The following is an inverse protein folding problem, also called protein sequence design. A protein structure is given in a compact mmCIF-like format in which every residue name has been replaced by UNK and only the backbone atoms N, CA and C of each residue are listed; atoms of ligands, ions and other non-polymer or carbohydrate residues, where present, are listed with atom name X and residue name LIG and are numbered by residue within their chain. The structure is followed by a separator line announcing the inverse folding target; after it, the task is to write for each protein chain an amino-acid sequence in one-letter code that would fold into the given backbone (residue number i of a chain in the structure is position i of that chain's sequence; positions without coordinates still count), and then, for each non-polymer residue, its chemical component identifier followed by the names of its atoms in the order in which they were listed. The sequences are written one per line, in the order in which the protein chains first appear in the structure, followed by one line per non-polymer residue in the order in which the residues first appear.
data_IF_056833325867
#
_entry.id   IF_056833325867
#
_cell.length_a   1.000
_cell.length_b   1.000
_cell.length_c   1.000
_cell.angle_alpha   90.00
_cell.angle_beta   90.00
_cell.angle_gamma   90.00
#
_symmetry.space_group_name_H-M   'P 1'
#
loop_
_entity.id
_entity.type
_entity.pdbx_description
1 polymer ?
#
# COMPACT_ATOMS: atom_id res chain seq x y z
N UNK A 1 -5.98 5.76 -26.31
CA UNK A 1 -6.24 6.96 -26.70
C UNK A 1 -4.30 7.16 -26.46
N UNK A 2 -4.29 7.17 -25.16
CA UNK A 2 -3.01 7.94 -24.20
C UNK A 2 -1.74 6.84 -24.27
N UNK A 3 -1.46 5.60 -25.03
CA UNK A 3 -0.37 5.03 -25.54
C UNK A 3 -0.26 5.25 -26.93
N UNK A 4 -0.87 5.96 -27.85
CA UNK A 4 -0.82 6.76 -29.23
C UNK A 4 -0.06 8.06 -28.98
N UNK A 5 -0.40 8.70 -28.04
CA UNK A 5 0.39 10.01 -27.37
C UNK A 5 1.50 9.82 -26.94
N UNK A 6 2.25 8.47 -26.92
CA UNK A 6 3.23 7.98 -26.12
C UNK A 6 3.45 7.61 -24.52
N UNK A 7 2.36 7.59 -23.87
CA UNK A 7 2.14 7.08 -22.89
C UNK A 7 2.43 5.63 -22.77
N UNK A 8 3.05 5.63 -21.51
CA UNK A 8 2.98 3.67 -21.09
C UNK A 8 2.45 3.33 -19.99
N UNK A 9 1.83 2.25 -19.96
CA UNK A 9 1.09 1.87 -19.00
C UNK A 9 2.24 0.80 -18.45
N UNK A 10 3.09 1.33 -17.58
CA UNK A 10 4.32 1.14 -16.81
C UNK A 10 4.32 0.71 -15.37
N UNK A 11 3.20 1.59 -14.79
CA UNK A 11 2.83 1.09 -13.32
C UNK A 11 1.53 -0.14 -13.06
N UNK A 12 2.54 -0.90 -12.34
CA UNK A 12 1.84 -2.25 -12.02
C UNK A 12 1.78 -2.92 -10.66
N UNK A 13 0.40 -3.24 -10.07
CA UNK A 13 0.28 -3.80 -9.07
C UNK A 13 -0.63 -5.45 -8.97
N UNK A 14 -0.74 -5.63 -7.70
CA UNK A 14 -1.68 -6.57 -7.39
C UNK A 14 -2.71 -5.96 -6.02
N UNK A 15 -4.28 -6.21 -6.93
CA UNK A 15 -4.57 -5.56 -5.43
C UNK A 15 -5.28 -7.07 -5.10
N UNK A 16 -5.19 -7.21 -3.47
CA UNK A 16 -5.46 -8.24 -2.32
C UNK A 16 -6.74 -7.77 -1.96
N UNK A 17 -7.53 -8.66 -1.97
CA UNK A 17 -9.07 -7.90 -1.44
C UNK A 17 -9.43 -9.24 -0.60
N UNK A 18 -9.68 -8.96 1.14
CA UNK A 18 -10.12 -10.30 1.87
C UNK A 18 -11.36 -9.85 2.54
N UNK A 19 -12.17 -10.64 2.48
CA UNK A 19 -13.59 -10.71 3.48
C UNK A 19 -13.63 -11.19 4.37
N UNK A 20 -14.27 -10.62 5.68
CA UNK A 20 -14.00 -11.76 6.84
C UNK A 20 -15.42 -11.21 7.86
N UNK A 21 -15.88 -11.35 8.72
CA UNK A 21 -16.27 -11.02 9.95
C UNK A 21 -15.53 -9.66 10.66
N UNK A 22 -16.02 -9.08 10.45
CA UNK A 22 -15.30 -7.27 11.58
C UNK A 22 -15.47 -7.65 12.80
N UNK A 23 -14.50 -8.08 13.46
CA UNK A 23 -13.75 -7.57 14.82
C UNK A 23 -14.73 -6.07 15.80
N UNK A 24 -14.86 -6.45 16.97
CA UNK A 24 -15.55 -5.07 17.59
C UNK A 24 -14.41 -3.81 16.95
N UNK A 25 -15.12 -2.82 16.91
CA UNK A 25 -14.15 -1.80 16.40
C UNK A 25 -13.52 -1.40 17.60
N UNK A 26 -12.53 -1.59 17.82
CA UNK A 26 -10.91 -1.42 18.12
C UNK A 26 -11.16 0.34 18.53
N UNK A 27 -10.83 1.24 19.81
CA UNK A 27 -10.54 2.41 19.76
C UNK A 27 -9.07 2.77 18.83
N UNK A 28 -9.24 3.27 18.16
CA UNK A 28 -7.80 3.16 17.30
C UNK A 28 -7.00 4.70 17.81
N UNK A 29 -5.72 4.53 18.42
CA UNK A 29 -4.88 5.33 18.58
C UNK A 29 -5.10 6.47 17.47
N UNK A 30 -4.58 7.43 17.97
CA UNK A 30 -4.38 8.56 16.92
C UNK A 30 -3.29 7.88 15.65
N UNK A 31 -3.75 7.73 14.78
CA UNK A 31 -3.07 7.30 13.62
C UNK A 31 -1.36 7.85 13.08
N UNK A 32 -1.66 9.65 13.98
CA UNK A 32 -0.71 10.12 13.57
C UNK A 32 0.48 9.98 13.97
N UNK A 33 0.01 9.54 15.62
CA UNK A 33 1.58 9.28 16.41
C UNK A 33 2.15 8.20 15.98
N UNK A 34 1.63 7.40 15.08
CA UNK A 34 2.64 6.18 14.72
C UNK A 34 3.18 6.65 13.00
N UNK A 35 3.26 7.81 12.45
CA UNK A 35 3.88 8.32 11.12
C UNK A 35 5.08 8.14 11.53
N UNK A 36 5.61 9.09 12.34
CA UNK A 36 7.28 9.04 12.66
C UNK A 36 8.02 7.67 12.92
N UNK A 37 6.98 6.59 13.68
CA UNK A 37 7.83 5.45 13.49
C UNK A 37 7.62 4.76 11.90
N UNK A 38 6.58 4.99 11.48
CA UNK A 38 6.40 4.42 10.13
C UNK A 38 7.81 4.72 9.16
N UNK A 39 7.74 5.84 9.40
CA UNK A 39 8.67 6.81 7.88
C UNK A 39 9.85 6.61 8.71
N UNK A 40 10.33 6.21 9.86
CA UNK A 40 11.88 5.45 9.85
C UNK A 40 11.92 4.27 9.66
N UNK A 41 10.58 3.01 10.19
CA UNK A 41 10.50 1.51 9.55
C UNK A 41 10.41 1.89 7.94
N UNK A 42 10.21 2.64 6.79
CA UNK A 42 10.15 2.82 5.75
C UNK A 42 11.57 2.92 5.38
N UNK A 43 12.12 4.46 5.80
CA UNK A 43 13.12 4.78 4.89
C UNK A 43 14.56 3.29 5.23
N UNK A 44 14.12 2.22 6.26
CA UNK A 44 15.39 1.17 6.58
C UNK A 44 14.88 0.50 5.81
N UNK A 45 13.96 -0.11 4.92
CA UNK A 45 13.90 -1.01 3.59
C UNK A 45 14.85 -0.49 2.77
N UNK A 46 15.05 0.65 2.49
CA UNK A 46 15.86 1.27 1.35
C UNK A 46 14.59 0.85 0.14
N UNK A 47 14.76 1.35 -1.23
CA UNK A 47 13.65 1.63 -2.70
C UNK A 47 12.74 2.92 -2.44
N UNK A 48 13.34 4.21 -1.58
CA UNK A 48 11.97 5.35 -1.93
C UNK A 48 12.57 5.58 -3.48
N UNK A 49 11.45 5.98 -4.05
CA UNK A 49 11.13 6.78 -5.26
C UNK A 49 10.86 8.15 -5.01
N UNK A 50 10.65 8.39 -3.76
CA UNK A 50 9.55 9.84 -3.61
C UNK A 50 9.90 10.03 -1.92
N UNK A 51 10.78 10.97 -1.87
CA UNK A 51 10.82 11.69 -0.38
C UNK A 51 9.33 11.79 0.07
N UNK A 52 9.51 11.84 1.35
CA UNK A 52 7.88 11.96 1.73
C UNK A 52 7.66 13.31 2.91
N UNK A 53 6.66 13.87 3.05
CA UNK A 53 6.77 15.15 3.77
C UNK A 53 5.54 14.47 5.12
N UNK A 54 5.54 15.06 6.08
CA UNK A 54 4.33 14.89 6.78
C UNK A 54 2.87 14.94 5.97
N UNK A 55 2.85 15.90 5.14
CA UNK A 55 1.68 16.05 4.47
C UNK A 55 1.61 14.98 3.46
N UNK A 56 2.41 14.10 2.61
CA UNK A 56 2.03 12.66 2.52
C UNK A 56 1.74 11.56 3.40
N UNK A 57 1.79 11.50 4.25
CA UNK A 57 1.09 10.80 5.48
C UNK A 57 -0.34 10.95 6.39
N UNK A 58 -0.71 12.43 5.48
CA UNK A 58 -1.77 13.50 6.39
C UNK A 58 -2.99 13.04 4.54
N UNK A 59 -2.73 12.36 3.70
CA UNK A 59 -3.15 11.92 2.44
C UNK A 59 -4.49 10.81 2.64
N UNK A 60 -5.54 11.36 2.57
CA UNK A 60 -6.66 10.33 2.75
C UNK A 60 -7.31 10.38 1.44
N UNK A 61 -7.35 8.53 0.95
CA UNK A 61 -7.72 8.98 -0.55
C UNK A 61 -9.30 8.21 -0.24
N UNK A 62 -10.41 8.68 -1.46
CA UNK A 62 -11.56 8.09 -1.40
C UNK A 62 -11.22 6.70 -1.40
N UNK A 63 -12.56 5.90 -1.02
CA UNK A 63 -13.56 6.16 -0.71
C UNK A 63 -13.45 6.64 1.45
N UNK A 64 -11.54 6.87 1.72
CA UNK A 64 -12.14 6.33 3.29
C UNK A 64 -12.17 7.82 3.41
N UNK A 65 -12.68 7.78 4.88
CA UNK A 65 -13.31 8.99 5.70
C UNK A 65 -11.87 9.26 6.85
N UNK A 66 -11.47 8.41 7.55
CA UNK A 66 -10.48 8.24 8.36
C UNK A 66 -9.13 7.37 8.06
N UNK A 67 -8.32 8.22 8.84
CA UNK A 67 -6.64 7.56 8.78
C UNK A 67 -6.95 6.41 9.94
N UNK A 68 -6.12 5.22 9.67
CA UNK A 68 -5.41 4.22 10.59
C UNK A 68 -3.90 3.71 10.39
N UNK A 69 -3.59 3.34 11.16
CA UNK A 69 -2.21 2.98 10.84
C UNK A 69 -1.68 1.36 12.12
N UNK A 70 -1.06 0.79 11.70
CA UNK A 70 -0.54 -0.37 12.59
C UNK A 70 0.91 -0.49 12.44
N UNK A 71 1.43 -0.95 13.64
CA UNK A 71 2.94 -1.33 13.74
C UNK A 71 2.99 -2.69 14.73
N UNK A 72 3.05 -3.43 13.74
CA UNK A 72 3.34 -4.72 14.50
C UNK A 72 4.47 -5.27 14.09
N UNK A 73 5.70 -6.16 15.23
CA UNK A 73 6.99 -7.12 14.64
C UNK A 73 7.42 -6.43 14.01
N UNK A 74 7.97 -5.45 14.02
CA UNK A 74 8.48 -4.31 12.76
C UNK A 74 8.02 -4.13 11.48
N UNK A 75 6.83 -4.61 11.01
CA UNK A 75 5.94 -4.22 9.42
C UNK A 75 5.32 -3.09 10.39
N UNK A 76 4.81 -2.36 9.19
CA UNK A 76 3.73 -1.63 9.14
C UNK A 76 2.90 -1.37 8.03
N UNK A 77 1.66 -0.60 8.64
CA UNK A 77 0.35 -0.72 7.42
C UNK A 77 0.13 0.89 7.98
N UNK A 78 -0.34 1.52 6.66
CA UNK A 78 -1.27 2.59 6.14
C UNK A 78 -2.16 2.67 6.12
N UNK A 79 -3.30 3.00 6.41
CA UNK A 79 -4.81 2.30 6.14
C UNK A 79 -5.33 3.42 6.30
N UNK A 80 -6.43 3.70 4.87
CA UNK A 80 -7.57 4.40 5.28
C UNK A 80 -8.98 3.64 5.64
N UNK A 81 -9.80 4.32 6.38
CA UNK A 81 -10.98 3.78 6.78
C UNK A 81 -12.38 4.25 6.54
N UNK A 82 -13.15 3.29 5.96
CA UNK A 82 -14.53 4.26 5.72
C UNK A 82 -15.25 2.79 6.50
N UNK A 83 -16.24 3.32 7.37
CA UNK A 83 -16.98 2.01 8.47
C UNK A 83 -16.08 0.69 8.74
N UNK A 84 -16.30 -0.07 8.57
CA UNK A 84 -15.31 -2.01 8.97
C UNK A 84 -14.67 -2.22 7.33
N UNK A 85 -14.83 -1.15 6.80
CA UNK A 85 -13.93 -1.20 5.25
C UNK A 85 -12.34 -0.58 5.60
N UNK A 86 -11.86 -1.08 5.72
CA UNK A 86 -9.94 -1.02 5.51
C UNK A 86 -9.26 -1.03 4.14
N UNK A 87 -8.67 0.14 3.85
CA UNK A 87 -7.80 0.61 2.40
C UNK A 87 -6.28 0.75 2.86
N UNK A 88 -5.22 -0.30 2.67
CA UNK A 88 -4.04 -0.32 2.82
C UNK A 88 -3.37 0.26 1.66
N UNK A 89 -3.11 1.21 1.99
CA UNK A 89 -2.18 2.20 0.98
C UNK A 89 -0.85 1.96 0.86
N UNK A 90 -0.08 1.53 2.09
CA UNK A 90 1.06 1.12 2.11
C UNK A 90 0.89 -0.47 3.36
N UNK A 91 1.86 -1.38 2.57
CA UNK A 91 2.12 -2.20 3.86
C UNK A 91 4.13 -2.44 3.13
N UNK A 92 4.70 -2.61 4.42
CA UNK A 92 6.36 -2.76 4.74
C UNK A 92 7.06 -3.22 5.78
N UNK A 93 8.01 -3.37 6.23
CA UNK A 93 8.83 -3.34 7.34
C UNK A 93 9.22 -4.82 7.18
N UNK A 94 9.87 -4.92 8.64
CA UNK A 94 10.21 -6.52 8.27
C UNK A 94 9.36 -7.47 7.96
N UNK A 95 10.26 -8.65 7.07
CA UNK A 95 8.90 -9.62 6.32
C UNK A 95 8.64 -10.66 7.72
N UNK A 96 8.98 -10.62 8.52
CA UNK A 96 8.60 -11.36 10.16
C UNK A 96 7.70 -11.21 10.40
N UNK A 97 7.22 -9.68 10.83
CA UNK A 97 5.98 -8.92 11.37
C UNK A 97 5.00 -9.05 10.86
N UNK A 98 5.25 -9.17 8.98
CA UNK A 98 4.01 -9.29 8.43
C UNK A 98 2.61 -9.92 8.82
N UNK A 99 3.01 -11.05 9.09
CA UNK A 99 1.80 -12.13 9.54
C UNK A 99 1.21 -11.51 10.70
N UNK A 100 1.75 -11.02 11.69
CA UNK A 100 1.19 -10.54 12.67
C UNK A 100 0.17 -9.49 12.56
N UNK A 101 0.82 -8.52 12.04
CA UNK A 101 0.62 -7.23 11.35
C UNK A 101 -0.99 -7.26 10.18
N UNK A 102 -0.88 -8.59 9.81
CA UNK A 102 -1.73 -8.81 8.74
C UNK A 102 -3.10 -9.23 9.63
N UNK A 103 -2.41 -10.08 10.56
CA UNK A 103 -3.86 -10.91 11.35
C UNK A 103 -4.59 -9.34 12.28
N UNK A 104 -4.04 -8.70 12.61
CA UNK A 104 -4.21 -7.55 13.34
C UNK A 104 -5.38 -7.06 12.77
N UNK A 105 -4.92 -6.55 11.02
CA UNK A 105 -5.75 -6.08 10.31
C UNK A 105 -7.01 -6.31 9.98
N UNK A 106 -6.84 -7.70 9.73
CA UNK A 106 -7.70 -8.73 9.53
C UNK A 106 -9.01 -9.14 11.01
N UNK A 107 -8.42 -8.77 12.18
CA UNK A 107 -9.29 -9.00 13.13
C UNK A 107 -10.17 -7.16 13.42
N UNK A 108 -9.15 -6.09 12.67
CA UNK A 108 -9.97 -4.80 12.84
C UNK A 108 -11.11 -4.13 11.78
N UNK A 109 -11.03 -4.80 10.51
CA UNK A 109 -11.93 -4.56 9.32
C UNK A 109 -12.24 -6.43 8.92
N UNK A 110 -13.95 -5.89 8.58
CA UNK A 110 -15.09 -6.80 7.82
C UNK A 110 -14.56 -6.85 6.43
N UNK A 111 -13.75 -6.04 5.81
CA UNK A 111 -13.61 -6.49 4.64
C UNK A 111 -12.06 -5.08 4.15
N UNK A 112 -10.54 -5.62 3.60
CA UNK A 112 -10.04 -5.18 3.63
C UNK A 112 -9.70 -5.22 2.04
N UNK A 113 -9.01 -3.84 1.18
CA UNK A 113 -8.48 -3.86 -0.07
C UNK A 113 -7.09 -3.43 0.64
N UNK A 114 -5.77 -4.24 -0.27
CA UNK A 114 -4.35 -3.69 -0.09
C UNK A 114 -3.79 -3.95 -1.77
N UNK A 115 -3.24 -2.97 -1.98
CA UNK A 115 -2.38 -2.77 -3.39
C UNK A 115 -0.64 -3.29 -2.96
N UNK A 116 0.13 -3.98 -3.42
CA UNK A 116 1.26 -4.46 -3.58
C UNK A 116 2.21 -4.81 -4.73
N UNK A 117 3.19 -4.58 -4.74
CA UNK A 117 3.80 -4.07 -6.43
C UNK A 117 3.78 -6.28 -5.93
N UNK A 118 3.77 -6.74 -7.53
CA UNK A 118 3.79 -8.37 -7.93
C UNK A 118 4.99 -8.78 -7.62
N UNK A 119 4.80 -9.87 -6.29
CA UNK A 119 6.17 -10.40 -6.43
C UNK A 119 7.15 -9.77 -5.33
N UNK A 120 6.35 -8.95 -4.86
CA UNK A 120 7.00 -8.05 -3.50
C UNK A 120 6.75 -8.93 -2.16
N UNK A 121 8.21 -8.90 -1.36
CA UNK A 121 7.46 -9.98 -0.13
C UNK A 121 6.45 -9.95 0.25
N UNK A 122 5.82 -8.78 0.58
CA UNK A 122 4.65 -8.40 1.10
C UNK A 122 3.47 -9.31 0.11
N UNK A 123 3.73 -9.33 -1.09
CA UNK A 123 2.96 -9.98 -1.83
C UNK A 123 3.00 -11.13 -1.67
N UNK A 124 4.30 -11.82 -1.77
CA UNK A 124 4.30 -13.61 -1.99
C UNK A 124 4.10 -13.94 -0.14
N UNK A 125 4.35 -13.44 0.27
CA UNK A 125 3.75 -13.70 2.32
C UNK A 125 2.45 -13.45 1.91
N UNK A 126 1.55 -12.96 1.55
CA UNK A 126 0.30 -12.49 2.14
C UNK A 126 -0.37 -13.23 1.20
N UNK A 127 -0.21 -13.74 -0.38
CA UNK A 127 -0.66 -14.48 -1.59
C UNK A 127 -0.55 -15.92 -0.40
N UNK A 128 0.17 -16.38 0.03
CA UNK A 128 0.17 -18.03 0.92
C UNK A 128 -0.85 -17.62 1.75
N UNK A 129 -1.64 -16.77 1.74
CA UNK A 129 -3.15 -17.20 3.34
C UNK A 129 -4.06 -17.39 1.89
N UNK A 130 -5.37 -17.79 2.35
CA UNK A 130 -5.74 -18.30 1.06
C UNK A 130 -6.94 -17.77 1.43
N UNK A 131 -7.12 -16.65 2.43
CA UNK A 131 -8.78 -15.77 2.17
C UNK A 131 -8.00 -14.16 1.43
N UNK A 132 -7.40 -14.37 0.98
CA UNK A 132 -7.04 -13.29 0.01
C UNK A 132 -7.30 -13.46 -1.55
N UNK A 133 -8.12 -12.98 -1.92
CA UNK A 133 -8.86 -12.81 -3.61
C UNK A 133 -7.27 -12.00 -4.29
N UNK A 134 -6.30 -12.47 -4.98
CA UNK A 134 -5.60 -11.52 -5.74
C UNK A 134 -5.95 -11.38 -7.17
N UNK A 135 -6.26 -9.65 -7.99
CA UNK A 135 -6.21 -9.45 -9.02
C UNK A 135 -5.27 -8.63 -9.51
N UNK A 136 -4.74 -8.68 -11.12
CA UNK A 136 -3.60 -7.73 -11.29
C UNK A 136 -4.66 -6.66 -11.94
N UNK A 137 -3.59 -5.54 -10.90
CA UNK A 137 -3.99 -4.23 -11.75
C UNK A 137 -2.91 -3.43 -12.29
N UNK A 138 -3.57 -2.38 -13.50
CA UNK A 138 -3.25 -1.50 -14.32
C UNK A 138 -3.17 0.05 -13.09
N UNK A 139 -2.26 0.48 -13.09
CA UNK A 139 -2.15 1.54 -12.25
C UNK A 139 -1.97 2.97 -12.99
N UNK A 140 -1.22 3.89 -12.98
CA UNK A 140 -1.08 4.88 -13.57
C UNK A 140 -0.35 4.59 -14.58
N UNK A 141 -0.69 5.28 -15.84
CA UNK A 141 0.32 5.82 -17.11
C UNK A 141 1.18 6.68 -16.89
N UNK A 142 2.49 6.55 -17.88
CA UNK A 142 3.79 7.67 -17.80
C UNK A 142 3.90 8.29 -19.05
N UNK A 143 4.35 9.53 -19.20
CA UNK A 143 4.93 9.84 -20.37
C UNK A 143 6.08 10.28 -20.34
N UNK A 144 7.29 9.84 -20.90
CA UNK A 144 8.59 9.68 -20.67
C UNK A 144 8.88 11.10 -21.33
N UNK A 145 9.16 12.25 -20.99
CA UNK A 145 9.70 13.24 -21.13
C UNK A 145 11.19 13.77 -21.91
N UNK A 146 11.67 12.50 -21.69
CA UNK A 146 13.54 12.85 -22.27
C UNK A 146 13.85 11.70 -23.02
N UNK A 147 15.10 11.61 -23.37
CA UNK A 147 15.55 10.36 -24.31
C UNK A 147 15.93 9.74 -22.97
N UNK A 148 16.64 10.05 -21.77
CA UNK A 148 16.69 9.17 -20.84
C UNK A 148 15.80 8.65 -20.22
N UNK A 149 14.69 9.09 -20.06
CA UNK A 149 13.51 8.52 -19.30
C UNK A 149 13.24 7.66 -20.20
N UNK A 150 13.03 7.58 -21.89
CA UNK A 150 12.52 6.88 -22.73
C UNK A 150 13.70 5.26 -22.65
N UNK A 151 14.94 5.47 -22.38
CA UNK A 151 15.84 4.50 -22.29
C UNK A 151 15.81 3.61 -20.63
N UNK A 152 14.87 4.09 -19.95
CA UNK A 152 14.44 3.34 -18.50
C UNK A 152 13.31 2.29 -19.08
N UNK A 153 13.60 0.86 -18.09
CA UNK A 153 12.96 -0.24 -18.23
C UNK A 153 11.65 0.00 -17.02
N UNK A 154 10.63 0.80 -17.81
CA UNK A 154 9.27 1.03 -17.03
C UNK A 154 8.37 -0.08 -16.76
N UNK A 155 8.73 -1.10 -17.30
CA UNK A 155 7.38 -2.18 -16.99
C UNK A 155 7.06 -2.77 -15.64
N UNK A 156 8.42 -2.50 -15.16
CA UNK A 156 8.40 -3.29 -13.67
C UNK A 156 8.40 -1.81 -12.39
N UNK A 157 7.86 -0.79 -12.93
CA UNK A 157 7.49 0.32 -12.16
C UNK A 157 6.28 -0.27 -10.78
N UNK A 158 6.38 0.06 -9.90
CA UNK A 158 5.43 0.35 -8.85
C UNK A 158 5.80 1.72 -8.35
N UNK A 159 4.17 2.27 -7.77
CA UNK A 159 4.57 3.72 -6.95
C UNK A 159 3.66 3.24 -5.57
N UNK A 160 3.90 3.81 -5.06
CA UNK A 160 2.77 2.75 -3.81
C UNK A 160 1.97 4.00 -3.81
N UNK A 161 0.44 3.46 -3.41
CA UNK A 161 -0.42 4.61 -3.94
C UNK A 161 -0.49 5.94 -2.87
N UNK A 162 0.05 6.15 -2.12
CA UNK A 162 0.57 7.50 -1.33
C UNK A 162 1.28 8.47 -1.75
N UNK A 163 2.21 7.59 -2.80
CA UNK A 163 3.24 8.37 -3.93
C UNK A 163 2.85 8.67 -4.92
N UNK A 164 1.33 8.82 -5.53
CA UNK A 164 0.74 9.51 -6.63
C UNK A 164 0.25 10.53 -6.09
N UNK A 165 0.29 10.96 -5.18
CA UNK A 165 -0.50 12.33 -5.11
C UNK A 165 0.50 13.68 -4.89
#
# INVERSE_FOLDING_TARGET
FYARAGWIAADCGVLGHRRGRAGATATHDDARALWPAIHSLREAEGGERVARTPASYATLLAPATEHDAAIEGGAYALVGRAGATGYVYEIGGQIGGLPALWRSLCGRYGELFLNVRRSSPAHERLAAQPATAWQDQHLAMWLPLSARARAVHFHDWYIPFVDHI
#
